data_IF_969866487955
#
_entry.id   IF_969866487955
#
_cell.length_a   1.000
_cell.length_b   1.000
_cell.length_c   1.000
_cell.angle_alpha   90.00
_cell.angle_beta   90.00
_cell.angle_gamma   90.00
#
_symmetry.space_group_name_H-M   'P 1'
#
loop_
_entity.id
_entity.type
_entity.pdbx_description
1 polymer ?
#
# COMPACT_ATOMS: atom_id res chain seq x y z
N UNK A 1 -13.33 17.18 -21.52
CA UNK A 1 -12.18 16.66 -22.31
C UNK A 1 -11.96 15.79 -23.16
N UNK A 2 -11.57 15.79 -24.49
CA UNK A 2 -11.57 14.82 -25.29
C UNK A 2 -10.20 14.08 -25.26
N UNK A 3 -10.53 12.74 -24.54
CA UNK A 3 -9.18 12.34 -24.95
C UNK A 3 -8.90 11.40 -26.25
N UNK A 4 -8.26 10.46 -26.81
CA UNK A 4 -8.24 9.98 -28.04
C UNK A 4 -7.48 8.54 -26.93
N UNK A 5 -8.14 7.33 -27.55
CA UNK A 5 -7.70 6.28 -26.56
C UNK A 5 -7.32 5.18 -27.83
N UNK A 6 -6.45 4.52 -27.56
CA UNK A 6 -5.88 3.83 -28.07
C UNK A 6 -7.25 2.37 -28.70
N UNK A 7 -6.61 1.96 -29.89
CA UNK A 7 -7.95 0.84 -30.22
C UNK A 7 -7.81 -0.53 -28.96
N UNK A 8 -6.57 -0.82 -28.07
CA UNK A 8 -6.78 -1.94 -27.53
C UNK A 8 -7.70 -1.15 -26.11
N UNK A 9 -7.09 -0.36 -25.35
CA UNK A 9 -8.25 0.55 -24.62
C UNK A 9 -9.60 0.51 -24.61
N UNK A 10 -10.42 0.63 -25.99
CA UNK A 10 -11.38 0.87 -26.80
C UNK A 10 -12.66 -0.57 -26.27
N UNK A 11 -11.40 -1.54 -27.14
CA UNK A 11 -11.71 -2.95 -26.82
C UNK A 11 -11.62 -3.65 -25.38
N UNK A 12 -10.77 -3.44 -25.10
CA UNK A 12 -11.28 -3.53 -23.26
C UNK A 12 -12.42 -2.89 -22.43
N UNK A 13 -12.54 -1.43 -22.79
CA UNK A 13 -14.08 -0.82 -21.98
C UNK A 13 -15.15 -1.92 -22.63
N UNK A 14 -14.82 -1.70 -24.20
CA UNK A 14 -16.54 -2.58 -25.25
C UNK A 14 -16.61 -4.13 -24.55
N UNK A 15 -15.47 -4.80 -23.63
CA UNK A 15 -15.38 -6.21 -23.28
C UNK A 15 -15.95 -5.86 -21.93
N UNK A 16 -16.10 -4.82 -21.19
CA UNK A 16 -16.42 -4.86 -19.84
C UNK A 16 -17.50 -4.24 -19.83
N UNK A 17 -18.14 -3.40 -20.79
CA UNK A 17 -19.87 -3.16 -21.06
C UNK A 17 -20.37 -4.55 -21.10
N UNK A 18 -19.63 -4.96 -22.30
CA UNK A 18 -20.64 -6.49 -22.89
C UNK A 18 -20.72 -7.55 -21.65
N UNK A 19 -19.89 -7.30 -20.95
CA UNK A 19 -19.83 -8.82 -19.39
C UNK A 19 -20.67 -7.98 -19.03
N UNK A 20 -21.52 -6.71 -18.72
CA UNK A 20 -22.45 -6.59 -17.69
C UNK A 20 -22.08 -5.99 -16.59
N UNK A 21 -21.24 -5.82 -16.29
CA UNK A 21 -20.48 -5.02 -15.32
C UNK A 21 -20.71 -3.52 -15.20
N UNK A 22 -20.49 -2.82 -16.65
CA UNK A 22 -20.68 -1.14 -16.76
C UNK A 22 -22.02 -1.04 -17.70
N UNK A 23 -22.42 -0.11 -17.67
CA UNK A 23 -23.63 0.57 -18.78
C UNK A 23 -23.31 1.32 -19.44
N UNK A 24 -21.78 1.85 -19.66
CA UNK A 24 -21.54 2.71 -20.46
C UNK A 24 -19.88 2.96 -20.31
N UNK A 25 -19.00 3.54 -20.98
CA UNK A 25 -17.73 4.01 -21.53
C UNK A 25 -17.23 4.87 -20.34
N UNK A 26 -18.25 5.71 -19.86
CA UNK A 26 -17.63 6.69 -18.86
C UNK A 26 -17.61 5.97 -17.15
N UNK A 27 -18.96 4.88 -16.85
CA UNK A 27 -18.47 4.70 -15.70
C UNK A 27 -17.03 3.53 -15.45
N UNK A 28 -16.90 2.35 -16.76
CA UNK A 28 -15.30 2.41 -16.65
C UNK A 28 -14.25 3.09 -16.33
N UNK A 29 -14.09 4.32 -17.25
CA UNK A 29 -13.22 5.32 -16.98
C UNK A 29 -12.87 6.16 -15.65
N UNK A 30 -14.32 6.05 -14.42
CA UNK A 30 -14.51 6.58 -13.56
C UNK A 30 -13.66 5.65 -12.59
N UNK A 31 -14.67 4.51 -12.61
CA UNK A 31 -13.37 3.43 -12.00
C UNK A 31 -11.98 3.58 -11.86
N UNK A 32 -11.75 3.70 -13.12
CA UNK A 32 -9.99 3.41 -13.70
C UNK A 32 -9.45 4.48 -12.81
N UNK A 33 -9.99 5.67 -12.73
CA UNK A 33 -9.69 6.78 -12.33
C UNK A 33 -9.90 6.53 -10.54
N UNK A 34 -10.71 6.08 -9.85
CA UNK A 34 -10.94 6.31 -8.84
C UNK A 34 -9.37 5.43 -8.08
N UNK A 35 -9.38 4.42 -9.08
CA UNK A 35 -8.40 3.11 -8.58
C UNK A 35 -6.88 3.82 -8.70
N UNK A 36 -6.83 5.05 -10.01
CA UNK A 36 -5.34 5.61 -10.03
C UNK A 36 -5.47 6.37 -8.38
N UNK A 37 -6.00 7.11 -8.09
CA UNK A 37 -6.54 8.26 -7.38
C UNK A 37 -6.34 7.16 -6.09
N UNK A 38 -6.76 5.95 -5.55
CA UNK A 38 -6.54 5.40 -4.76
C UNK A 38 -4.98 5.07 -4.54
N UNK A 39 -4.33 4.05 -5.53
CA UNK A 39 -3.08 3.97 -5.81
C UNK A 39 -2.15 4.91 -4.99
N UNK A 40 -2.47 6.22 -5.85
CA UNK A 40 -1.44 7.07 -5.29
C UNK A 40 -1.58 7.83 -3.99
N UNK A 41 -2.77 7.58 -3.54
CA UNK A 41 -2.75 8.28 -2.19
C UNK A 41 -2.30 6.98 -1.02
N UNK A 42 -2.65 6.21 -1.37
CA UNK A 42 -1.54 5.00 -0.50
C UNK A 42 -0.77 4.87 -0.32
N UNK A 43 0.19 5.35 -1.61
CA UNK A 43 0.78 5.08 -1.70
C UNK A 43 1.99 6.22 -1.11
N UNK A 44 1.30 7.66 -1.30
CA UNK A 44 1.92 9.01 -0.73
C UNK A 44 1.40 8.70 0.81
N UNK A 45 0.42 8.33 1.44
CA UNK A 45 0.42 8.24 2.69
C UNK A 45 1.61 6.88 3.66
N UNK A 46 1.87 5.69 2.96
CA UNK A 46 2.70 4.87 3.24
C UNK A 46 4.24 5.33 3.44
N UNK A 47 4.17 6.28 2.03
CA UNK A 47 5.73 7.33 2.41
C UNK A 47 6.07 8.13 3.23
N UNK A 48 4.78 8.59 3.36
CA UNK A 48 4.48 9.88 4.89
C UNK A 48 5.01 8.98 6.01
N UNK A 49 4.50 8.05 5.87
CA UNK A 49 4.32 7.25 7.52
C UNK A 49 5.47 6.30 7.39
N UNK A 50 6.55 6.37 6.56
CA UNK A 50 7.40 5.15 6.74
C UNK A 50 8.40 6.43 6.92
N UNK A 51 8.78 7.89 6.44
CA UNK A 51 9.41 8.81 6.74
C UNK A 51 9.72 8.70 8.00
N UNK A 52 7.84 9.16 8.92
CA UNK A 52 8.03 9.42 10.18
C UNK A 52 8.70 8.18 11.00
N UNK A 53 8.56 7.25 10.57
CA UNK A 53 9.55 5.63 11.46
C UNK A 53 10.60 6.03 11.32
N UNK A 54 11.30 6.69 10.19
CA UNK A 54 12.31 6.86 10.07
C UNK A 54 13.18 7.81 10.98
N UNK A 55 12.32 8.96 10.85
CA UNK A 55 12.78 10.07 11.50
C UNK A 55 12.76 9.61 13.07
N UNK A 56 11.75 9.08 13.27
CA UNK A 56 11.77 8.41 14.92
C UNK A 56 13.11 7.95 15.38
N UNK A 57 13.54 6.89 14.08
CA UNK A 57 14.22 5.92 14.23
C UNK A 57 16.24 6.54 14.77
N UNK A 58 16.17 7.34 13.73
CA UNK A 58 17.38 8.53 13.35
C UNK A 58 17.23 9.04 15.08
N UNK A 59 16.34 9.77 15.65
CA UNK A 59 16.34 10.47 16.59
C UNK A 59 16.94 9.04 18.46
N UNK A 60 16.11 8.10 18.36
CA UNK A 60 16.48 7.36 18.73
C UNK A 60 17.97 6.99 18.74
N UNK A 61 18.60 6.57 17.78
CA UNK A 61 19.95 6.25 17.26
C UNK A 61 20.54 7.64 17.95
N UNK A 62 20.52 8.84 17.95
CA UNK A 62 21.00 9.90 18.10
C UNK A 62 21.21 9.82 19.84
N UNK A 63 19.91 9.27 20.63
CA UNK A 63 19.81 9.15 22.13
C UNK A 63 20.67 8.09 22.61
N UNK A 64 21.20 7.09 21.71
CA UNK A 64 21.83 5.87 22.19
C UNK A 64 20.71 4.68 22.45
N UNK A 65 19.65 4.89 22.04
CA UNK A 65 18.72 3.89 22.40
C UNK A 65 18.78 2.54 21.68
N UNK A 66 19.69 2.51 21.04
CA UNK A 66 19.65 1.55 19.96
C UNK A 66 20.12 0.10 20.79
N UNK A 67 19.15 -1.33 19.94
CA UNK A 67 19.22 -2.38 21.08
C UNK A 67 20.00 -3.39 20.11
N UNK A 68 20.87 -4.10 21.15
CA UNK A 68 21.21 -5.56 20.25
C UNK A 68 20.63 -6.06 19.46
N UNK A 69 20.67 -6.51 18.47
CA UNK A 69 19.93 -7.29 17.70
C UNK A 69 19.51 -8.55 18.05
N UNK A 70 20.47 -9.51 18.28
CA UNK A 70 20.47 -11.00 18.81
C UNK A 70 19.78 -10.84 20.16
N UNK A 71 20.33 -9.96 21.19
CA UNK A 71 19.73 -9.97 22.38
C UNK A 71 18.16 -9.54 22.46
N UNK A 72 17.38 -8.79 21.80
CA UNK A 72 15.90 -8.73 21.39
C UNK A 72 15.30 -10.05 20.97
N UNK A 73 16.25 -10.62 19.80
CA UNK A 73 15.27 -11.71 19.29
C UNK A 73 15.47 -12.99 20.16
N UNK A 74 16.34 -12.89 20.89
CA UNK A 74 16.16 -13.97 22.23
C UNK A 74 15.20 -13.89 23.37
N UNK A 75 15.05 -12.58 23.61
CA UNK A 75 14.03 -12.11 24.81
C UNK A 75 12.76 -12.08 24.18
N UNK A 76 12.57 -12.13 22.43
CA UNK A 76 11.01 -12.56 21.89
C UNK A 76 11.21 -14.07 21.79
N UNK A 77 12.10 -15.06 22.01
CA UNK A 77 11.84 -15.99 21.54
C UNK A 77 11.18 -16.73 23.15
N UNK A 78 12.27 -16.51 24.07
CA UNK A 78 11.86 -16.31 25.87
C UNK A 78 10.75 -16.23 26.22
N UNK A 79 9.58 -15.14 25.26
CA UNK A 79 8.37 -14.74 25.81
C UNK A 79 7.45 -15.85 24.87
N UNK A 80 7.78 -16.20 23.90
CA UNK A 80 6.74 -17.36 23.09
C UNK A 80 7.10 -18.27 24.26
N UNK A 81 8.15 -18.73 24.27
CA UNK A 81 8.24 -20.55 25.42
C UNK A 81 7.65 -20.08 26.93
N UNK A 82 7.69 -19.28 27.33
CA UNK A 82 6.92 -18.88 28.40
C UNK A 82 5.29 -18.71 28.01
N UNK A 83 5.17 -18.55 26.81
CA UNK A 83 3.50 -18.20 26.82
C UNK A 83 2.89 -19.68 26.41
N UNK A 84 3.85 -21.01 25.80
CA UNK A 84 3.50 -22.10 25.72
C UNK A 84 3.42 -22.91 26.82
N UNK A 85 4.40 -22.09 27.74
CA UNK A 85 4.28 -23.83 29.12
C UNK A 85 3.35 -23.20 30.46
N UNK A 86 2.79 -21.81 29.82
CA UNK A 86 1.43 -21.29 30.32
C UNK A 86 -0.16 -22.16 30.76
#
# INVERSE_FOLDING_TARGET
MNIELKPEHEQFIQAQIASGKFTNADEVIDVALQLLEKINSEYAQWVEETRQKVDVAIAEIERGEVLDGETVVMEILEKFQKAREA
#
